data_IF_373309880837
#
_entry.id   IF_373309880837
#
_cell.length_a   1.000
_cell.length_b   1.000
_cell.length_c   1.000
_cell.angle_alpha   90.00
_cell.angle_beta   90.00
_cell.angle_gamma   90.00
#
_symmetry.space_group_name_H-M   'P 1'
#
loop_
_entity.id
_entity.type
_entity.pdbx_description
1 polymer ?
#
# COMPACT_ATOMS: atom_id res chain seq x y z
N UNK A 1 3.19 1.82 -30.00
CA UNK A 1 2.98 0.61 -28.63
C UNK A 1 1.82 1.87 -27.97
N UNK A 2 0.96 0.59 -27.93
CA UNK A 2 -0.31 1.13 -27.43
C UNK A 2 -0.18 1.00 -25.85
N UNK A 3 0.06 2.14 -24.94
CA UNK A 3 0.56 1.71 -23.75
C UNK A 3 -0.96 1.30 -22.90
N UNK A 4 -0.95 0.69 -22.20
CA UNK A 4 -2.18 0.02 -21.28
C UNK A 4 -2.89 1.21 -20.43
N UNK A 5 -3.69 1.60 -20.82
CA UNK A 5 -4.36 3.09 -20.19
C UNK A 5 -5.30 3.02 -18.70
N UNK A 6 -4.66 1.68 -18.62
CA UNK A 6 -6.18 1.36 -17.56
C UNK A 6 -5.25 0.67 -16.57
N UNK A 7 -6.06 1.09 -15.11
CA UNK A 7 -5.24 0.39 -13.76
C UNK A 7 -6.24 -0.73 -13.40
N UNK A 8 -5.81 -2.08 -12.95
CA UNK A 8 -6.36 -3.22 -12.37
C UNK A 8 -6.28 -3.04 -11.28
N UNK A 9 -6.33 -3.32 -9.60
CA UNK A 9 -5.23 -3.04 -8.53
C UNK A 9 -5.66 -4.80 -8.53
N UNK A 10 -6.46 -5.57 -9.07
CA UNK A 10 -6.66 -7.07 -8.81
C UNK A 10 -5.72 -7.85 -9.59
N UNK A 11 -5.04 -7.28 -10.87
CA UNK A 11 -4.13 -7.74 -11.51
C UNK A 11 -2.94 -7.39 -11.35
N UNK A 12 -1.79 -8.09 -11.67
CA UNK A 12 -0.50 -7.60 -11.65
C UNK A 12 -0.12 -6.78 -12.80
N UNK A 13 0.80 -5.43 -12.52
CA UNK A 13 0.46 -4.82 -13.46
C UNK A 13 1.48 -5.00 -14.50
N UNK A 14 1.93 -5.19 -15.48
CA UNK A 14 3.20 -5.52 -16.28
C UNK A 14 4.34 -4.45 -15.70
N UNK A 15 5.40 -4.87 -15.29
CA UNK A 15 6.42 -4.54 -14.91
C UNK A 15 7.13 -3.48 -16.02
N UNK A 16 7.58 -3.69 -17.18
CA UNK A 16 7.63 -2.64 -18.33
C UNK A 16 6.49 -1.95 -18.66
N UNK A 17 5.82 -2.13 -18.51
CA UNK A 17 4.82 -1.20 -19.25
C UNK A 17 4.33 0.25 -18.05
N UNK A 18 4.20 -0.60 -16.60
CA UNK A 18 4.04 0.17 -15.55
C UNK A 18 5.57 1.34 -15.16
N UNK A 19 6.63 0.60 -15.42
CA UNK A 19 7.54 1.64 -15.54
C UNK A 19 7.90 2.54 -16.33
N UNK A 20 6.93 2.31 -17.40
CA UNK A 20 7.60 3.52 -18.62
C UNK A 20 6.16 4.88 -18.59
N UNK A 21 5.33 3.75 -17.47
CA UNK A 21 4.32 5.29 -17.34
C UNK A 21 4.95 6.41 -16.44
N UNK A 22 4.60 7.80 -16.49
CA UNK A 22 5.15 8.76 -15.41
C UNK A 22 4.92 8.72 -14.01
N UNK A 23 5.07 9.11 -13.26
CA UNK A 23 5.08 8.87 -11.96
C UNK A 23 3.80 9.36 -11.87
N UNK A 24 3.48 10.51 -12.26
CA UNK A 24 2.35 11.55 -11.54
C UNK A 24 1.34 10.84 -12.70
N UNK A 25 0.75 9.85 -14.22
CA UNK A 25 0.22 9.54 -14.42
C UNK A 25 0.10 8.34 -13.56
N UNK A 26 0.66 7.39 -13.22
CA UNK A 26 0.61 6.16 -12.61
C UNK A 26 -0.59 6.33 -11.13
N UNK A 27 -0.64 7.55 -10.83
CA UNK A 27 -1.39 8.37 -9.60
C UNK A 27 -2.47 8.42 -10.06
N UNK A 28 -2.71 9.52 -11.56
CA UNK A 28 -4.19 9.33 -12.05
C UNK A 28 -4.74 8.68 -12.54
N UNK A 29 -3.66 7.26 -12.88
CA UNK A 29 -4.63 5.86 -13.26
C UNK A 29 -5.47 5.09 -11.74
N UNK A 30 -4.87 5.43 -10.84
CA UNK A 30 -5.04 4.78 -9.85
C UNK A 30 -6.47 5.37 -9.31
N UNK A 31 -6.70 6.44 -9.34
CA UNK A 31 -7.88 7.67 -8.83
C UNK A 31 -8.74 7.50 -9.92
N UNK A 32 -8.41 7.17 -11.39
CA UNK A 32 -9.24 7.33 -12.33
C UNK A 32 -9.86 5.91 -11.70
N UNK A 33 -9.10 4.67 -11.89
CA UNK A 33 -9.43 3.59 -11.35
C UNK A 33 -11.13 3.43 -10.28
N UNK A 34 -10.53 4.37 -8.81
CA UNK A 34 -11.27 4.10 -7.75
C UNK A 34 -12.49 4.92 -8.60
N UNK A 35 -12.33 6.40 -8.83
CA UNK A 35 -14.12 6.83 -9.55
C UNK A 35 -14.43 6.50 -10.32
N UNK A 36 -14.09 5.26 -11.58
CA UNK A 36 -14.98 4.60 -12.55
C UNK A 36 -15.46 3.52 -11.70
N UNK A 37 -15.74 3.26 -10.68
CA UNK A 37 -15.46 2.00 -9.55
C UNK A 37 -16.46 2.85 -8.61
N UNK A 38 -16.80 4.09 -8.69
CA UNK A 38 -17.51 4.69 -7.45
C UNK A 38 -17.45 4.24 -5.81
N UNK A 39 -15.87 4.37 -5.88
CA UNK A 39 -15.34 4.10 -4.36
C UNK A 39 -14.69 5.08 -3.47
N UNK A 40 -15.42 5.58 -2.31
CA UNK A 40 -15.02 6.85 -2.42
C UNK A 40 -14.21 6.56 -1.10
N UNK A 41 -12.63 7.14 -0.98
CA UNK A 41 -11.55 7.45 -0.18
C UNK A 41 -11.57 8.63 0.21
N UNK A 42 -10.70 8.56 1.28
CA UNK A 42 -10.44 9.83 2.16
C UNK A 42 -9.04 10.74 1.41
N UNK A 43 -8.61 11.29 1.04
CA UNK A 43 -7.49 12.34 0.22
C UNK A 43 -7.52 10.84 -0.95
N UNK A 44 -8.00 11.37 -2.35
CA UNK A 44 -8.14 10.70 -3.11
C UNK A 44 -6.45 10.53 -3.45
N UNK A 45 -5.69 11.86 -3.56
CA UNK A 45 -4.60 11.79 -4.15
C UNK A 45 -3.47 11.24 -2.77
N UNK A 46 -3.43 11.37 -1.79
CA UNK A 46 -2.78 10.71 -0.94
C UNK A 46 -2.90 9.04 -0.96
N UNK A 47 -4.12 8.63 -0.84
CA UNK A 47 -4.17 7.09 -1.33
C UNK A 47 -3.70 6.54 -2.53
N UNK A 48 -4.06 7.12 -3.51
CA UNK A 48 -3.58 6.91 -4.76
C UNK A 48 -1.86 6.94 -4.47
N UNK A 49 -1.44 7.59 -4.15
CA UNK A 49 0.00 7.42 -3.89
C UNK A 49 1.12 5.92 -2.83
N UNK A 50 -0.35 5.68 -2.14
CA UNK A 50 0.24 4.74 -1.19
C UNK A 50 0.02 3.34 -2.60
N UNK A 51 -1.25 3.47 -2.96
CA UNK A 51 -1.10 2.20 -4.25
C UNK A 51 -0.14 2.52 -4.86
N UNK A 52 0.44 3.22 -5.88
CA UNK A 52 1.70 3.74 -6.51
C UNK A 52 2.76 3.02 -5.38
N UNK A 53 3.35 3.33 -4.76
CA UNK A 53 4.34 2.68 -3.81
C UNK A 53 4.98 1.75 -3.81
N UNK A 54 3.09 0.84 -3.20
CA UNK A 54 3.19 -0.84 -2.70
C UNK A 54 3.54 -1.62 -4.17
N UNK A 55 2.65 -1.16 -5.44
CA UNK A 55 2.61 -1.50 -6.26
C UNK A 55 4.47 -1.45 -6.93
N UNK A 56 5.01 -0.49 -6.50
CA UNK A 56 6.41 -0.44 -6.60
C UNK A 56 7.21 -1.39 -5.83
N UNK A 57 6.89 -1.34 -4.88
CA UNK A 57 7.41 -2.35 -3.74
C UNK A 57 7.31 -3.90 -4.57
N UNK A 58 6.37 -4.40 -4.75
CA UNK A 58 5.41 -5.30 -5.34
C UNK A 58 6.20 -6.02 -7.02
N UNK A 59 6.58 -4.66 -7.52
CA UNK A 59 7.53 -5.18 -8.99
C UNK A 59 8.84 -5.18 -8.90
N UNK A 60 9.31 -5.21 -7.57
CA UNK A 60 10.94 -5.64 -6.85
C UNK A 60 11.05 -7.06 -6.85
N UNK A 61 9.63 -7.77 -6.93
CA UNK A 61 9.61 -9.19 -6.29
C UNK A 61 10.25 -10.11 -5.76
N UNK A 62 10.77 -9.00 -4.74
CA UNK A 62 11.39 -10.21 -3.73
C UNK A 62 11.31 -8.92 -2.35
N UNK A 63 11.11 -10.07 -1.41
CA UNK A 63 11.35 -8.83 0.09
C UNK A 63 9.67 -9.42 0.91
N UNK A 64 9.51 -8.95 2.02
CA UNK A 64 8.68 -9.17 3.02
C UNK A 64 7.37 -8.16 2.58
N UNK A 65 7.32 -7.32 1.59
CA UNK A 65 6.19 -7.32 0.81
C UNK A 65 5.43 -8.04 -0.19
N UNK A 66 6.48 -8.54 -0.92
CA UNK A 66 5.72 -10.02 -2.01
C UNK A 66 5.33 -11.05 -1.74
N UNK A 67 6.37 -11.46 -0.04
CA UNK A 67 5.95 -12.44 0.64
C UNK A 67 4.30 -12.66 1.73
N UNK A 68 4.81 -11.10 1.83
CA UNK A 68 2.82 -10.54 2.58
C UNK A 68 1.66 -10.79 1.48
N UNK A 69 1.90 -9.89 0.35
CA UNK A 69 1.15 -10.01 -0.35
C UNK A 69 0.44 -12.12 -1.09
N UNK A 70 1.75 -12.75 -1.23
CA UNK A 70 1.42 -14.47 -1.22
C UNK A 70 0.56 -14.38 -0.54
N UNK A 71 1.10 -14.58 0.55
CA UNK A 71 0.20 -14.84 2.27
C UNK A 71 -0.88 -14.52 1.90
N UNK A 72 -1.17 -13.54 2.22
CA UNK A 72 -2.35 -12.68 2.08
C UNK A 72 -3.73 -13.00 1.37
N UNK A 73 -3.22 -13.41 -0.13
CA UNK A 73 -3.45 -14.13 -1.42
C UNK A 73 -3.96 -15.52 -1.08
N UNK A 74 -3.27 -16.20 -0.12
CA UNK A 74 -3.61 -17.19 0.03
C UNK A 74 -4.41 -17.73 1.03
N UNK A 75 -4.83 -16.79 1.49
CA UNK A 75 -5.83 -16.75 3.08
C UNK A 75 -7.34 -16.31 1.98
N UNK A 76 -7.29 -16.16 1.12
CA UNK A 76 -8.22 -15.87 -0.26
C UNK A 76 -8.63 -13.92 -0.15
N UNK A 77 -7.86 -13.10 0.35
CA UNK A 77 -7.92 -11.64 -0.39
C UNK A 77 -8.06 -11.58 -1.49
N UNK A 78 -8.77 -10.34 -2.28
CA UNK A 78 -8.52 -9.90 -3.54
C UNK A 78 -7.36 -8.95 -3.14
N UNK A 79 -6.42 -8.62 -4.32
CA UNK A 79 -5.17 -8.34 -4.60
C UNK A 79 -5.26 -7.12 -4.21
N UNK A 80 -6.30 -5.93 -4.52
CA UNK A 80 -6.83 -4.48 -4.02
C UNK A 80 -6.74 -4.94 -2.54
N UNK A 81 -7.57 -5.67 -2.02
CA UNK A 81 -7.32 -5.63 -0.33
C UNK A 81 -6.38 -6.00 0.20
N UNK A 82 -5.10 -6.43 -0.60
CA UNK A 82 -4.31 -6.51 -0.14
C UNK A 82 -3.15 -5.73 -0.35
N UNK A 83 -3.33 -5.00 -1.25
CA UNK A 83 -2.85 -3.38 -1.32
C UNK A 83 -2.79 -2.61 -0.26
N UNK A 84 -4.49 -2.64 -0.20
CA UNK A 84 -4.96 -1.77 1.08
C UNK A 84 -3.96 -2.22 2.53
N UNK A 85 -4.24 -3.74 2.79
CA UNK A 85 -3.74 -4.06 3.76
C UNK A 85 -2.17 -3.63 3.97
N UNK A 86 -1.17 -3.57 3.01
CA UNK A 86 0.11 -3.60 3.09
C UNK A 86 0.01 -1.99 2.91
N UNK A 87 -0.40 -1.09 2.51
CA UNK A 87 -0.22 0.33 2.39
C UNK A 87 -0.86 1.10 4.42
N UNK A 88 -1.96 0.23 4.91
CA UNK A 88 -1.87 0.42 6.12
C UNK A 88 -0.78 0.03 6.88
N UNK A 89 0.05 -0.70 6.86
CA UNK A 89 1.71 -1.32 7.52
C UNK A 89 2.18 -0.65 7.61
N UNK A 90 2.51 0.41 5.84
CA UNK A 90 3.74 1.22 5.32
C UNK A 90 3.15 2.20 5.89
N UNK A 91 2.03 2.91 6.52
CA UNK A 91 1.42 4.23 7.24
C UNK A 91 1.79 3.91 8.67
N UNK A 92 1.82 3.02 9.25
CA UNK A 92 2.26 2.58 10.34
C UNK A 92 3.56 2.47 10.68
N UNK A 93 4.42 1.97 9.65
CA UNK A 93 5.99 2.13 10.07
C UNK A 93 6.46 3.03 8.89
N UNK A 94 6.49 3.82 8.93
CA UNK A 94 6.92 4.76 8.00
C UNK A 94 8.59 4.68 7.73
N UNK A 95 9.00 3.68 6.80
CA UNK A 95 10.73 4.06 7.07
C UNK A 95 11.46 5.15 6.38
N UNK A 96 11.94 5.90 7.14
CA UNK A 96 12.34 7.19 6.71
C UNK A 96 11.73 8.77 6.58
N UNK A 97 10.32 8.65 6.97
CA UNK A 97 9.94 9.69 6.43
C UNK A 97 9.32 10.26 7.65
N UNK A 98 9.21 11.30 7.91
CA UNK A 98 9.17 12.42 9.39
C UNK A 98 7.46 12.48 9.71
N UNK A 99 7.97 11.82 11.18
CA UNK A 99 7.06 11.40 11.94
C UNK A 99 6.95 9.87 12.54
N UNK A 100 8.33 9.03 12.23
CA UNK A 100 8.98 7.76 12.51
C UNK A 100 9.24 7.84 14.10
N UNK A 101 8.92 7.77 15.00
CA UNK A 101 9.16 7.43 16.44
C UNK A 101 10.23 7.66 16.39
N UNK A 102 10.46 9.15 17.50
CA UNK A 102 11.64 10.41 17.18
C UNK A 102 12.74 9.10 17.91
N UNK A 103 13.13 8.02 18.30
CA UNK A 103 13.62 7.30 18.90
C UNK A 103 14.65 5.89 17.80
N UNK A 104 13.34 5.28 16.99
CA UNK A 104 14.43 4.78 15.87
C UNK A 104 15.14 5.15 14.97
N UNK A 105 16.14 4.43 15.05
CA UNK A 105 17.39 4.64 13.41
C UNK A 105 16.66 4.36 12.63
N UNK A 106 16.78 4.53 11.15
CA UNK A 106 16.70 3.74 10.09
C UNK A 106 16.39 2.73 9.83
N UNK A 107 17.45 1.95 10.08
CA UNK A 107 17.81 0.36 10.26
C UNK A 107 16.63 -0.39 11.69
N UNK A 108 16.19 0.62 12.08
CA UNK A 108 15.27 -0.03 13.28
C UNK A 108 14.04 0.13 12.71
N UNK A 109 13.70 0.80 12.12
CA UNK A 109 12.55 1.05 11.34
C UNK A 109 11.72 0.59 10.08
N UNK A 110 13.06 0.14 9.59
CA UNK A 110 13.19 -0.54 8.27
C UNK A 110 13.08 -2.17 9.14
N UNK A 111 13.46 -2.67 10.19
CA UNK A 111 13.58 -4.22 10.63
C UNK A 111 11.91 -4.53 10.94
N UNK A 112 11.58 -3.21 11.91
CA UNK A 112 10.08 -3.12 12.52
C UNK A 112 9.34 -3.49 11.40
N UNK A 113 9.50 -2.39 10.47
CA UNK A 113 8.18 -2.37 8.92
C UNK A 113 8.04 -3.76 8.15
N UNK A 114 9.64 -4.91 8.07
CA UNK A 114 9.67 -6.13 7.62
C UNK A 114 9.33 -6.44 8.19
N UNK A 115 9.05 -7.08 9.77
CA UNK A 115 8.74 -7.57 10.52
C UNK A 115 6.83 -7.80 10.75
N UNK A 116 6.41 -6.37 10.95
CA UNK A 116 4.80 -6.44 10.66
C UNK A 116 4.55 -6.78 9.22
N UNK A 117 5.20 -6.84 8.15
CA UNK A 117 4.72 -7.47 7.00
C UNK A 117 4.79 -9.29 6.57
N UNK A 118 5.96 -9.06 7.28
CA UNK A 118 5.68 -10.72 7.77
C UNK A 118 4.65 -11.23 8.74
N UNK A 119 4.32 -10.55 9.54
CA UNK A 119 3.49 -11.09 10.52
C UNK A 119 1.66 -10.90 10.08
N UNK A 120 1.71 -9.79 9.03
CA UNK A 120 0.36 -9.47 9.02
C UNK A 120 -0.65 -10.53 8.20
N UNK A 121 -2.22 -10.46 8.83
CA UNK A 121 -2.66 -11.35 8.72
C UNK A 121 -4.03 -10.62 8.36
N UNK A 122 -4.69 -11.43 7.49
CA UNK A 122 -6.51 -10.50 7.35
C UNK A 122 -7.35 -9.88 8.71
N UNK A 123 -6.76 -10.93 9.29
CA UNK A 123 -7.38 -10.79 10.83
C UNK A 123 -6.89 -9.22 11.38
N UNK A 124 -5.16 -9.82 11.96
CA UNK A 124 -4.43 -8.24 11.90
C UNK A 124 -4.08 -7.63 11.73
N UNK A 125 -4.79 -7.24 10.27
CA UNK A 125 -5.21 -6.04 9.74
C UNK A 125 -6.53 -5.22 10.10
N UNK A 126 -7.69 -6.07 10.59
CA UNK A 126 -9.28 -5.38 11.04
C UNK A 126 -8.43 -4.84 12.38
N UNK A 127 -8.12 -5.06 12.88
CA UNK A 127 -7.10 -4.76 14.62
C UNK A 127 -6.47 -3.67 14.19
N UNK A 128 -5.07 -3.64 13.19
CA UNK A 128 -4.36 -2.18 13.21
C UNK A 128 -4.99 -0.82 12.40
N UNK A 129 -6.15 -1.28 11.38
CA UNK A 129 -6.97 0.09 11.19
C UNK A 129 -7.92 0.18 11.76
N UNK A 130 -8.56 -0.37 12.96
CA UNK A 130 -9.42 0.36 13.65
C UNK A 130 -8.68 0.79 14.68
N UNK A 131 -7.41 0.58 15.44
CA UNK A 131 -6.11 1.24 16.19
C UNK A 131 -6.08 2.63 15.68
N UNK A 132 -5.03 2.63 14.29
CA UNK A 132 -5.34 3.71 13.84
C UNK A 132 -6.15 4.84 13.40
N UNK A 133 -7.69 4.65 13.13
CA UNK A 133 -8.37 5.18 12.95
C UNK A 133 -8.93 5.70 14.36
N UNK A 134 -9.02 5.49 15.23
CA UNK A 134 -9.19 6.03 16.54
C UNK A 134 -8.33 6.87 16.81
N UNK A 135 -6.93 6.80 16.77
CA UNK A 135 -5.45 7.56 16.82
C UNK A 135 -6.46 9.03 16.15
N UNK A 136 -6.06 8.75 14.96
CA UNK A 136 -6.33 9.89 13.86
C UNK A 136 -7.95 10.88 14.48
N UNK A 137 -8.71 10.38 15.13
CA UNK A 137 -9.90 10.80 15.72
C UNK A 137 -9.32 11.47 16.54
N UNK A 138 -8.38 11.26 17.82
CA UNK A 138 -8.58 11.93 18.63
C UNK A 138 -7.57 13.16 18.96
N UNK A 139 -6.70 13.01 17.79
CA UNK A 139 -5.52 14.26 17.27
C UNK A 139 -6.28 15.27 16.81
N UNK A 140 -7.22 15.37 16.60
CA UNK A 140 -8.45 16.38 15.87
C UNK A 140 -9.52 17.00 16.88
N UNK A 141 -9.59 16.37 18.25
CA UNK A 141 -10.27 17.22 19.10
C UNK A 141 -9.61 17.81 20.18
#
# INVERSE_FOLDING_TARGET
MQVSTTYDPDFDPDPSTWRSIDAHDRVRLVISHHAQNRISVSDNRMHALLHVNIENMLLQGKGPVTRALEKLRAEGHPRHKVIHILATVWLAYPVGSIGGSANLTHQEQQLAFNAAMETITGEGWLQLHKHLRSKLKKDLQ
#
